data_IF_618680604552
#
_entry.id   IF_618680604552
#
_cell.length_a   1.000
_cell.length_b   1.000
_cell.length_c   1.000
_cell.angle_alpha   90.00
_cell.angle_beta   90.00
_cell.angle_gamma   90.00
#
_symmetry.space_group_name_H-M   'P 1'
#
loop_
_entity.id
_entity.type
_entity.pdbx_description
1 polymer ?
#
# COMPACT_ATOMS: atom_id res chain seq x y z
N UNK A 1 55.33 -24.31 94.10
CA UNK A 1 54.19 -23.47 93.25
C UNK A 1 53.74 -21.79 93.76
N UNK A 2 54.12 -20.92 92.56
CA UNK A 2 53.33 -19.95 92.59
C UNK A 2 52.95 -19.51 90.85
N UNK A 3 52.01 -19.21 90.99
CA UNK A 3 51.43 -19.01 89.16
C UNK A 3 51.98 -17.33 88.68
N UNK A 4 52.47 -17.66 87.27
CA UNK A 4 52.63 -16.32 86.81
C UNK A 4 51.39 -15.90 85.93
N UNK A 5 51.37 -14.60 85.62
CA UNK A 5 50.00 -14.04 85.29
C UNK A 5 50.57 -13.44 84.07
N UNK A 6 49.74 -12.82 83.06
CA UNK A 6 49.34 -11.53 82.33
C UNK A 6 50.75 -11.15 81.35
N UNK A 7 49.93 -10.86 80.21
CA UNK A 7 48.65 -10.44 79.51
C UNK A 7 48.94 -10.24 77.93
N UNK A 8 48.10 -11.02 77.87
CA UNK A 8 48.07 -10.64 75.53
C UNK A 8 47.03 -9.51 75.29
N UNK A 9 47.45 -8.75 74.46
CA UNK A 9 47.36 -7.39 74.10
C UNK A 9 46.21 -7.75 72.67
N UNK A 10 44.92 -7.78 72.77
CA UNK A 10 44.40 -7.60 71.50
C UNK A 10 44.29 -6.43 70.62
N UNK A 11 45.00 -6.25 69.26
CA UNK A 11 44.85 -5.07 68.65
C UNK A 11 43.90 -5.15 67.44
N UNK A 12 42.57 -4.58 67.59
CA UNK A 12 41.59 -4.47 67.01
C UNK A 12 41.65 -3.26 65.68
N UNK A 13 41.23 -4.36 64.33
CA UNK A 13 41.71 -3.70 62.77
C UNK A 13 40.41 -3.34 62.30
N UNK A 14 39.49 -2.58 62.19
CA UNK A 14 38.41 -1.63 61.59
C UNK A 14 39.03 -2.16 59.66
N UNK A 15 38.30 -3.09 59.40
CA UNK A 15 38.52 -3.08 58.22
C UNK A 15 36.97 -2.45 57.23
N UNK A 16 37.14 -1.63 56.10
CA UNK A 16 36.49 -0.95 55.34
C UNK A 16 35.95 -1.83 54.17
N UNK A 17 34.89 -2.01 54.17
CA UNK A 17 34.28 -3.27 53.58
C UNK A 17 33.67 -2.30 52.28
N UNK A 18 34.19 -2.05 51.13
CA UNK A 18 33.69 -1.51 50.12
C UNK A 18 32.16 -2.36 49.15
N UNK A 19 31.11 -2.08 49.50
CA UNK A 19 29.89 -2.58 48.63
C UNK A 19 30.13 -1.87 47.43
N UNK A 20 30.39 -3.00 46.29
CA UNK A 20 30.08 -2.61 45.07
C UNK A 20 28.67 -3.13 44.56
N UNK A 21 27.50 -1.97 44.11
CA UNK A 21 26.61 -2.30 43.35
C UNK A 21 26.58 -3.35 42.02
N UNK A 22 26.09 -4.34 41.80
CA UNK A 22 26.16 -4.34 40.52
C UNK A 22 25.11 -3.53 39.83
N UNK A 23 25.65 -2.86 38.74
CA UNK A 23 25.06 -1.87 37.51
C UNK A 23 24.23 -3.25 37.11
N UNK A 24 23.18 -3.03 36.77
CA UNK A 24 21.58 -3.65 35.78
C UNK A 24 22.41 -3.23 34.75
N UNK A 25 22.92 -4.06 33.91
CA UNK A 25 22.80 -4.42 32.39
C UNK A 25 21.79 -4.31 32.16
N UNK A 26 20.96 -2.94 31.33
CA UNK A 26 19.21 -3.12 31.02
C UNK A 26 19.34 -4.36 29.77
N UNK A 27 18.07 -4.62 29.92
CA UNK A 27 18.23 -5.33 28.57
C UNK A 27 17.68 -4.88 27.31
N UNK A 28 18.57 -5.07 26.52
CA UNK A 28 18.29 -4.67 25.23
C UNK A 28 17.17 -5.29 24.26
N UNK A 29 16.20 -4.79 23.73
CA UNK A 29 15.33 -5.53 23.03
C UNK A 29 14.26 -4.99 22.04
N UNK A 30 13.26 -5.17 21.27
CA UNK A 30 12.76 -4.02 20.71
C UNK A 30 10.77 -4.28 21.95
N UNK A 31 10.87 -2.37 21.82
CA UNK A 31 9.81 -2.39 22.80
C UNK A 31 8.80 -2.09 21.91
N UNK A 32 8.46 -1.94 20.57
CA UNK A 32 7.27 -2.02 19.42
C UNK A 32 6.23 -2.90 20.16
N UNK A 33 5.04 -2.95 20.29
CA UNK A 33 3.88 -4.21 20.09
C UNK A 33 3.52 -4.52 18.65
N UNK A 34 4.45 -3.49 17.89
CA UNK A 34 3.82 -4.03 16.45
C UNK A 34 5.08 -4.69 15.85
N UNK A 35 6.12 -5.07 16.76
CA UNK A 35 7.34 -5.66 15.99
C UNK A 35 7.32 -7.24 15.74
N UNK A 36 6.97 -8.04 15.23
CA UNK A 36 7.37 -9.08 15.22
C UNK A 36 9.00 -10.20 16.27
N UNK A 37 9.63 -8.76 16.68
CA UNK A 37 10.63 -9.62 17.88
C UNK A 37 10.07 -8.69 19.38
N UNK A 38 9.33 -8.23 19.37
CA UNK A 38 8.57 -7.36 20.31
C UNK A 38 9.25 -8.27 21.98
N UNK A 39 9.82 -7.62 22.74
CA UNK A 39 10.01 -8.23 23.98
C UNK A 39 9.53 -6.95 25.33
N UNK A 40 8.53 -7.69 25.49
CA UNK A 40 7.75 -6.79 27.07
C UNK A 40 8.82 -6.50 27.82
N UNK A 41 9.95 -7.18 28.12
CA UNK A 41 10.72 -6.60 29.32
C UNK A 41 12.20 -6.29 28.84
N UNK A 42 12.08 -5.86 27.45
CA UNK A 42 12.99 -4.71 27.20
C UNK A 42 13.12 -3.70 28.00
N UNK A 43 14.25 -2.97 28.86
CA UNK A 43 14.69 -1.89 29.23
C UNK A 43 15.07 -1.16 27.99
N UNK A 44 15.66 -1.01 26.71
CA UNK A 44 16.37 -0.27 25.92
C UNK A 44 15.89 -0.70 24.60
N UNK A 45 15.24 -0.06 23.66
CA UNK A 45 15.08 -0.06 22.55
C UNK A 45 16.00 -0.37 21.51
N UNK A 46 15.56 -1.55 20.87
CA UNK A 46 16.68 -1.93 20.52
C UNK A 46 16.78 -2.70 18.96
N UNK A 47 16.54 -2.49 18.01
CA UNK A 47 16.86 -3.27 16.51
C UNK A 47 15.26 -4.13 16.35
N UNK A 48 14.19 -3.49 16.50
CA UNK A 48 12.79 -3.98 15.77
C UNK A 48 12.77 -4.40 14.76
N UNK A 49 12.32 -5.71 13.95
CA UNK A 49 12.25 -6.80 13.56
C UNK A 49 10.70 -6.36 12.89
N UNK A 50 10.19 -5.82 11.58
CA UNK A 50 8.73 -6.18 11.07
C UNK A 50 8.73 -7.42 10.40
N UNK A 51 7.72 -8.03 10.41
CA UNK A 51 7.26 -8.77 9.14
C UNK A 51 7.24 -7.72 8.04
N UNK A 52 7.28 -7.80 7.16
CA UNK A 52 7.07 -7.00 5.93
C UNK A 52 5.79 -8.44 4.96
N UNK A 53 4.75 -8.13 5.32
CA UNK A 53 3.86 -9.62 4.61
C UNK A 53 4.69 -9.42 3.22
N UNK A 54 4.90 -10.61 2.89
CA UNK A 54 5.53 -10.94 1.70
C UNK A 54 4.39 -11.16 0.74
N UNK A 55 3.67 -10.07 0.18
CA UNK A 55 2.85 -9.96 -1.11
C UNK A 55 3.19 -10.28 -1.88
N UNK A 56 2.71 -11.46 -2.43
CA UNK A 56 2.79 -11.51 -3.86
C UNK A 56 1.87 -10.96 -4.90
N UNK A 57 3.21 -10.67 -5.98
CA UNK A 57 2.82 -9.84 -7.09
C UNK A 57 1.90 -10.25 -7.73
N UNK A 58 0.59 -9.75 -8.24
CA UNK A 58 0.06 -11.18 -9.65
C UNK A 58 0.00 -9.52 -10.53
N UNK A 59 0.93 -10.10 -11.69
CA UNK A 59 1.06 -8.83 -13.10
C UNK A 59 -0.81 -9.62 -13.62
N UNK A 60 -1.42 -8.35 -13.93
CA UNK A 60 -2.47 -8.13 -14.64
C UNK A 60 -2.19 -7.60 -16.14
N UNK A 61 -2.53 -8.14 -17.16
CA UNK A 61 -2.43 -7.11 -18.32
C UNK A 61 -3.74 -7.89 -19.70
N UNK A 62 -4.18 -7.00 -20.26
CA UNK A 62 -5.22 -7.45 -21.45
C UNK A 62 -6.57 -7.24 -20.75
N UNK A 63 -7.63 -8.31 -20.82
CA UNK A 63 -9.21 -8.30 -20.35
C UNK A 63 -9.50 -8.79 -19.56
N UNK A 64 -10.06 -8.65 -18.39
CA UNK A 64 -10.55 -9.33 -17.98
C UNK A 64 -12.13 -9.51 -17.74
N UNK A 65 -12.49 -11.07 -18.17
CA UNK A 65 -13.89 -11.03 -18.89
C UNK A 65 -14.61 -11.57 -18.24
N UNK A 66 -13.92 -11.79 -16.74
CA UNK A 66 -15.14 -12.43 -15.52
C UNK A 66 -14.96 -12.01 -14.20
N UNK A 67 -16.32 -11.57 -13.30
CA UNK A 67 -16.13 -11.19 -12.28
C UNK A 67 -14.61 -11.58 -11.16
N UNK A 68 -14.10 -10.41 -10.86
CA UNK A 68 -12.86 -10.63 -10.56
C UNK A 68 -12.76 -10.30 -9.06
N UNK A 69 -12.09 -10.65 -7.88
CA UNK A 69 -12.37 -10.30 -6.64
C UNK A 69 -10.71 -9.82 -6.47
N UNK A 70 -9.98 -8.61 -6.22
CA UNK A 70 -8.56 -8.65 -5.70
C UNK A 70 -8.35 -7.99 -4.11
N UNK A 71 -7.74 -9.20 -3.86
CA UNK A 71 -7.73 -9.15 -2.00
C UNK A 71 -6.10 -8.16 -1.64
N UNK A 72 -6.33 -7.61 -0.31
CA UNK A 72 -5.09 -6.78 0.27
C UNK A 72 -3.91 -8.10 0.58
N UNK A 73 -3.97 -9.39 0.53
CA UNK A 73 -2.92 -10.35 0.87
C UNK A 73 -2.11 -10.35 -0.51
N UNK A 74 -2.48 -9.79 -1.83
CA UNK A 74 -1.92 -9.36 -2.65
C UNK A 74 -1.49 -7.90 -3.03
N UNK A 75 -0.78 -7.78 -4.11
CA UNK A 75 -0.48 -6.57 -4.52
C UNK A 75 -0.81 -6.68 -6.20
N UNK A 76 -1.21 -6.08 -6.80
CA UNK A 76 -1.44 -6.11 -8.22
C UNK A 76 -0.88 -5.36 -8.91
N UNK A 77 0.11 -5.96 -10.26
CA UNK A 77 0.50 -5.21 -11.39
C UNK A 77 -0.23 -5.00 -12.57
N UNK A 78 -0.58 -3.54 -13.10
CA UNK A 78 -1.03 -3.48 -14.59
C UNK A 78 -0.05 -2.96 -15.16
N UNK A 79 -0.01 -3.78 -16.25
CA UNK A 79 0.85 -4.28 -17.39
C UNK A 79 0.04 -3.72 -18.75
N UNK A 80 0.16 -2.86 -19.59
CA UNK A 80 -0.04 -2.73 -20.66
C UNK A 80 -1.56 -1.68 -20.15
N UNK A 81 -2.47 -1.73 -21.42
CA UNK A 81 -4.53 -1.47 -20.88
C UNK A 81 -4.53 -2.39 -20.49
N UNK A 82 -4.96 -2.54 -19.44
CA UNK A 82 -6.03 -3.58 -18.63
C UNK A 82 -7.29 -3.06 -19.02
N UNK A 83 -8.19 -4.05 -19.58
CA UNK A 83 -9.44 -3.39 -19.41
C UNK A 83 -10.47 -4.73 -18.33
N UNK A 84 -11.57 -3.83 -18.10
CA UNK A 84 -12.93 -4.93 -17.18
C UNK A 84 -14.02 -4.47 -18.26
N UNK A 85 -14.61 -5.11 -19.02
CA UNK A 85 -15.10 -5.70 -19.80
C UNK A 85 -16.78 -5.10 -19.62
N UNK A 86 -17.75 -5.23 -20.57
CA UNK A 86 -19.18 -5.24 -20.68
C UNK A 86 -19.57 -6.37 -19.61
N UNK A 87 -20.10 -5.96 -18.64
CA UNK A 87 -21.02 -7.12 -17.48
C UNK A 87 -20.26 -7.88 -16.98
N UNK A 88 -18.61 -7.15 -16.70
CA UNK A 88 -18.03 -7.62 -15.69
C UNK A 88 -17.54 -6.49 -14.26
N UNK A 89 -17.71 -7.25 -13.68
CA UNK A 89 -17.23 -6.54 -12.22
C UNK A 89 -15.78 -6.86 -11.26
N UNK A 90 -15.47 -6.14 -11.66
CA UNK A 90 -13.79 -6.11 -10.26
C UNK A 90 -14.07 -5.23 -9.01
N UNK A 91 -14.06 -6.15 -8.26
CA UNK A 91 -13.59 -5.53 -7.04
C UNK A 91 -13.33 -5.63 -6.10
N UNK A 92 -12.86 -4.78 -5.55
CA UNK A 92 -11.29 -4.44 -4.78
C UNK A 92 -11.20 -4.63 -3.26
N UNK A 93 -10.63 -5.30 -2.28
CA UNK A 93 -10.78 -5.02 -1.02
C UNK A 93 -10.26 -3.95 -0.67
N UNK A 94 -10.36 -3.38 0.66
CA UNK A 94 -9.79 -2.11 1.41
C UNK A 94 -8.58 -2.50 1.49
N UNK A 95 -7.50 -2.01 1.74
CA UNK A 95 -5.98 -1.91 1.84
C UNK A 95 -5.34 -2.58 0.55
N UNK A 96 -6.08 -3.15 -0.72
CA UNK A 96 -5.32 -3.41 -1.58
C UNK A 96 -4.31 -2.04 -2.50
N UNK A 97 -3.05 -2.64 -2.90
CA UNK A 97 -2.14 -1.63 -3.29
C UNK A 97 -2.31 -2.24 -4.92
N UNK A 98 -2.58 -1.73 -5.77
CA UNK A 98 -1.98 -1.74 -6.71
C UNK A 98 -1.53 -0.54 -7.38
N UNK A 99 -0.39 -1.08 -8.59
CA UNK A 99 0.85 -0.68 -9.14
C UNK A 99 0.73 -0.38 -10.46
N UNK A 100 0.65 0.78 -11.54
CA UNK A 100 1.23 0.45 -12.63
C UNK A 100 2.59 0.69 -12.82
N UNK A 101 2.56 -0.11 -14.32
CA UNK A 101 3.99 -0.19 -14.81
C UNK A 101 4.50 1.22 -15.71
N UNK A 102 5.15 1.63 -15.76
CA UNK A 102 6.05 2.97 -16.56
C UNK A 102 6.08 2.46 -17.78
N UNK A 103 6.88 1.56 -17.99
CA UNK A 103 7.41 1.09 -19.46
C UNK A 103 6.26 0.59 -20.53
N UNK A 104 4.91 0.34 -19.97
CA UNK A 104 4.08 -0.22 -20.13
C UNK A 104 2.91 0.17 -20.90
N UNK A 105 2.79 1.98 -20.07
CA UNK A 105 1.95 2.36 -19.61
C UNK A 105 0.68 1.92 -19.15
N UNK A 106 0.72 1.20 -17.94
CA UNK A 106 -0.19 0.26 -16.92
C UNK A 106 -1.25 1.26 -16.92
N UNK A 107 -2.28 0.58 -17.13
CA UNK A 107 -3.69 0.99 -16.91
C UNK A 107 -4.88 0.68 -16.89
N UNK A 108 -6.07 0.98 -15.73
CA UNK A 108 -7.06 0.30 -16.02
C UNK A 108 -8.03 1.04 -16.03
N UNK A 109 -8.90 0.43 -17.50
CA UNK A 109 -10.03 0.91 -18.23
C UNK A 109 -11.02 0.33 -17.61
N UNK A 110 -12.18 0.58 -17.30
CA UNK A 110 -13.59 0.01 -16.71
C UNK A 110 -14.21 0.59 -18.50
N UNK A 111 -14.67 -0.26 -19.05
CA UNK A 111 -15.32 -0.27 -20.65
C UNK A 111 -16.77 0.03 -20.20
N UNK A 112 -17.44 0.30 -20.82
CA UNK A 112 -18.91 0.52 -21.25
C UNK A 112 -19.61 -0.84 -20.91
N UNK A 113 -20.60 -0.37 -19.29
CA UNK A 113 -21.53 -1.41 -18.76
C UNK A 113 -20.10 -2.58 -17.82
N UNK A 114 -19.59 -2.65 -18.08
CA UNK A 114 -17.76 -2.93 -16.61
C UNK A 114 -18.22 -1.98 -15.38
N UNK A 115 -17.61 -2.74 -14.29
CA UNK A 115 -18.04 -1.92 -12.96
C UNK A 115 -16.53 -1.83 -12.03
N UNK A 116 -16.08 -1.07 -11.71
CA UNK A 116 -15.33 -1.10 -9.98
C UNK A 116 -16.16 -1.24 -9.02
N UNK A 117 -15.60 -1.90 -8.08
CA UNK A 117 -15.92 -1.33 -6.81
C UNK A 117 -15.03 -1.72 -6.03
N UNK A 118 -14.53 -0.61 -5.53
CA UNK A 118 -13.14 -0.17 -5.04
C UNK A 118 -13.41 0.63 -3.80
N UNK A 119 -13.61 -0.19 -2.66
CA UNK A 119 -14.43 0.51 -1.44
C UNK A 119 -13.61 0.55 -0.08
N UNK A 120 -12.84 1.55 -0.01
CA UNK A 120 -11.62 1.58 0.59
C UNK A 120 -12.65 1.79 2.36
N UNK A 121 -11.82 2.11 3.12
CA UNK A 121 -12.09 2.51 4.23
C UNK A 121 -10.95 3.81 4.80
N UNK A 122 -10.83 5.17 5.73
CA UNK A 122 -10.21 5.81 6.24
C UNK A 122 -8.98 5.29 6.22
N UNK A 123 -8.92 4.14 6.92
CA UNK A 123 -7.71 3.13 8.06
C UNK A 123 -7.13 2.31 6.76
N UNK A 124 -7.97 1.76 6.11
CA UNK A 124 -7.86 1.14 4.83
C UNK A 124 -8.00 1.57 3.39
N UNK A 125 -7.30 2.75 3.08
CA UNK A 125 -7.08 2.82 1.87
C UNK A 125 -6.71 1.81 0.59
N UNK A 126 -7.77 1.86 -0.33
CA UNK A 126 -7.17 1.39 -1.96
C UNK A 126 -6.08 1.99 -2.42
N UNK A 127 -5.08 1.90 -2.63
CA UNK A 127 -4.13 3.03 -3.36
C UNK A 127 -3.54 2.21 -4.44
N UNK A 128 -3.92 3.16 -5.26
CA UNK A 128 -2.92 3.17 -6.96
C UNK A 128 -1.80 4.01 -6.79
N UNK A 129 -1.17 3.26 -7.57
CA UNK A 129 0.56 3.72 -7.33
C UNK A 129 1.59 4.14 -8.80
N UNK A 130 2.67 4.12 -8.39
CA UNK A 130 3.94 3.76 -9.31
C UNK A 130 4.36 2.67 -8.69
N UNK A 131 4.81 1.75 -9.73
CA UNK A 131 5.85 0.55 -9.80
C UNK A 131 7.19 0.92 -9.32
N UNK A 132 7.59 2.45 -9.68
CA UNK A 132 8.95 2.40 -9.63
C UNK A 132 9.48 2.37 -7.93
N UNK A 133 10.57 2.23 -7.51
CA UNK A 133 11.15 2.38 -5.94
C UNK A 133 10.77 3.34 -5.59
N UNK A 134 10.06 3.52 -4.07
CA UNK A 134 10.41 4.29 -3.35
C UNK A 134 11.21 5.67 -3.19
N UNK A 135 11.31 6.61 -3.44
CA UNK A 135 12.23 8.01 -3.73
C UNK A 135 12.63 7.93 -5.40
N UNK A 136 12.19 7.09 -5.98
CA UNK A 136 11.93 7.39 -7.26
C UNK A 136 10.96 7.70 -8.19
N UNK A 137 10.01 7.63 -7.34
CA UNK A 137 8.58 7.85 -8.42
C UNK A 137 8.21 9.35 -8.47
N UNK A 138 7.66 9.66 -9.50
CA UNK A 138 7.26 10.47 -10.26
C UNK A 138 6.04 11.04 -10.91
N UNK A 139 5.38 11.41 -11.24
CA UNK A 139 4.35 12.52 -11.95
C UNK A 139 4.35 11.22 -13.41
N UNK A 140 3.34 10.97 -13.98
CA UNK A 140 3.60 10.11 -15.23
C UNK A 140 4.06 8.69 -15.37
N UNK A 141 4.53 8.39 -14.26
CA UNK A 141 4.84 6.61 -14.09
C UNK A 141 4.05 5.69 -14.77
N UNK A 142 2.61 5.95 -14.74
CA UNK A 142 1.66 4.92 -15.33
C UNK A 142 0.31 6.07 -15.62
N UNK A 143 -0.66 5.14 -16.33
CA UNK A 143 -1.60 5.89 -17.11
C UNK A 143 -2.56 6.58 -16.34
N UNK A 144 -3.39 5.37 -14.93
CA UNK A 144 -4.50 6.01 -13.90
C UNK A 144 -5.50 4.91 -14.33
N UNK A 145 -7.02 5.71 -14.13
CA UNK A 145 -7.89 5.03 -14.23
C UNK A 145 -9.38 5.56 -14.70
N UNK A 146 -9.37 4.25 -16.18
CA UNK A 146 -10.53 5.54 -17.00
C UNK A 146 -11.35 4.97 -16.72
N UNK A 147 -13.00 5.69 -16.73
CA UNK A 147 -14.11 4.90 -16.28
C UNK A 147 -15.07 5.26 -17.51
N UNK A 148 -15.42 4.63 -18.67
CA UNK A 148 -16.36 4.77 -19.10
C UNK A 148 -17.69 4.42 -19.48
N UNK A 149 -18.84 5.78 -19.07
CA UNK A 149 -20.17 4.92 -18.71
C UNK A 149 -21.01 4.76 -20.64
N UNK A 150 -22.09 4.77 -19.80
CA UNK A 150 -23.31 4.62 -20.86
C UNK A 150 -24.19 6.03 -21.06
N UNK A 151 -23.63 6.58 -20.00
CA UNK A 151 -24.34 7.53 -19.69
C UNK A 151 -24.90 8.98 -20.89
N UNK A 152 -25.70 9.41 -21.19
CA UNK A 152 -26.04 10.19 -22.48
C UNK A 152 -25.11 11.27 -22.68
N UNK A 153 -24.14 11.82 -23.93
CA UNK A 153 -23.34 13.07 -24.26
C UNK A 153 -23.64 13.93 -25.32
N UNK A 154 -22.91 14.40 -25.46
CA UNK A 154 -23.18 15.84 -26.28
C UNK A 154 -22.56 15.71 -27.83
N UNK A 155 -21.77 14.58 -27.74
CA UNK A 155 -21.18 14.19 -29.73
C UNK A 155 -22.06 13.18 -30.11
N UNK A 156 -22.11 13.72 -32.08
CA UNK A 156 -22.86 13.07 -32.58
C UNK A 156 -23.19 11.47 -32.80
N UNK A 157 -21.67 10.95 -32.20
CA UNK A 157 -21.11 9.36 -32.48
C UNK A 157 -20.90 9.41 -31.13
N UNK A 158 -20.56 7.92 -30.37
CA UNK A 158 -19.89 7.00 -29.71
C UNK A 158 -18.27 7.38 -29.26
N UNK A 159 -17.97 8.50 -28.97
CA UNK A 159 -16.71 9.02 -29.06
C UNK A 159 -15.99 7.38 -28.11
N UNK A 160 -14.36 7.57 -28.44
CA UNK A 160 -13.56 6.62 -27.99
C UNK A 160 -12.32 7.88 -27.23
N UNK A 161 -11.98 7.48 -25.98
CA UNK A 161 -10.77 7.67 -25.01
C UNK A 161 -10.10 7.84 -25.89
N UNK A 162 -9.40 9.49 -25.81
CA UNK A 162 -8.05 9.75 -26.86
C UNK A 162 -6.80 8.84 -25.89
N UNK A 163 -5.75 9.09 -26.73
CA UNK A 163 -4.62 8.19 -26.71
C UNK A 163 -4.49 6.83 -27.18
N UNK A 164 -5.21 6.00 -27.49
CA UNK A 164 -4.94 4.91 -28.19
C UNK A 164 -6.12 3.64 -27.66
N UNK A 165 -6.37 3.55 -26.22
CA UNK A 165 -6.74 2.47 -25.72
C UNK A 165 -8.44 2.36 -25.93
N UNK A 166 -8.50 1.13 -26.33
CA UNK A 166 -9.91 0.68 -27.03
C UNK A 166 -11.51 0.89 -26.36
N UNK A 167 -11.77 2.30 -25.83
CA UNK A 167 -12.37 2.18 -24.86
C UNK A 167 -13.30 3.49 -25.44
N UNK A 168 -14.63 3.01 -26.01
CA UNK A 168 -15.64 4.03 -26.18
C UNK A 168 -16.60 4.37 -25.00
N UNK A 169 -16.95 5.54 -24.69
CA UNK A 169 -17.83 5.84 -23.60
C UNK A 169 -19.08 6.43 -24.29
N UNK A 170 -20.08 7.08 -23.61
CA UNK A 170 -21.49 7.11 -23.74
C UNK A 170 -22.42 6.20 -24.42
N UNK A 171 -23.42 6.63 -23.89
CA UNK A 171 -24.68 6.03 -24.90
C UNK A 171 -26.35 6.37 -24.64
N UNK A 172 -27.19 5.52 -24.07
CA UNK A 172 -28.45 6.18 -23.97
C UNK A 172 -28.81 6.01 -22.71
N UNK A 173 -28.18 5.29 -21.67
CA UNK A 173 -28.76 4.97 -19.97
C UNK A 173 -28.74 5.98 -18.98
N UNK A 174 -29.61 6.61 -19.24
CA UNK A 174 -29.17 8.42 -17.88
C UNK A 174 -28.93 7.98 -16.63
N UNK A 175 -28.98 6.54 -16.59
CA UNK A 175 -29.16 5.94 -14.78
C UNK A 175 -27.64 5.08 -14.80
N UNK A 176 -26.90 5.22 -15.85
CA UNK A 176 -25.88 4.20 -15.51
C UNK A 176 -24.57 4.29 -14.49
N UNK A 177 -24.50 3.35 -13.94
CA UNK A 177 -23.24 3.21 -13.01
C UNK A 177 -22.50 2.17 -13.41
N UNK A 178 -21.13 2.74 -13.40
CA UNK A 178 -19.63 2.34 -13.57
C UNK A 178 -19.08 1.60 -12.20
N UNK A 179 -20.11 2.01 -10.77
CA UNK A 179 -19.51 1.39 -9.63
C UNK A 179 -19.06 2.65 -8.70
N UNK A 180 -18.13 2.63 -8.05
CA UNK A 180 -17.62 2.94 -6.76
C UNK A 180 -16.42 3.05 -6.78
N UNK A 181 -15.63 4.49 -6.92
CA UNK A 181 -14.40 4.91 -5.87
C UNK A 181 -14.72 5.60 -4.46
N UNK A 182 -14.71 4.43 -3.29
CA UNK A 182 -14.54 5.63 -1.86
C UNK A 182 -13.18 4.68 -1.04
N UNK A 183 -12.64 5.68 -0.64
CA UNK A 183 -11.27 6.07 0.12
C UNK A 183 -9.74 5.37 -0.75
N UNK A 184 -10.02 5.55 -2.14
CA UNK A 184 -9.22 5.39 -2.84
C UNK A 184 -7.92 6.72 -2.92
N UNK A 185 -6.73 6.42 -3.30
CA UNK A 185 -5.93 6.97 -3.59
C UNK A 185 -4.86 6.34 -5.07
N UNK A 186 -4.73 7.57 -6.02
CA UNK A 186 -4.52 7.56 -7.28
C UNK A 186 -3.16 8.68 -6.80
N UNK A 187 -1.88 7.74 -7.36
CA UNK A 187 -0.94 8.74 -6.78
C UNK A 187 -0.03 8.56 -8.07
N UNK A 188 0.73 9.46 -8.54
CA UNK A 188 2.14 9.00 -9.82
C UNK A 188 1.39 8.85 -10.79
N UNK A 189 0.45 8.93 -11.46
CA UNK A 189 -0.11 9.12 -12.38
C UNK A 189 -0.03 10.10 -13.69
N UNK A 190 -1.03 9.62 -14.57
CA UNK A 190 -0.80 11.01 -15.68
C UNK A 190 0.45 10.64 -16.75
N UNK A 191 0.58 9.60 -17.05
CA UNK A 191 1.60 8.86 -18.77
C UNK A 191 1.09 9.60 -19.44
N UNK A 192 1.35 10.22 -20.52
CA UNK A 192 0.92 10.73 -21.58
C UNK A 192 1.15 9.04 -22.52
N UNK A 193 -0.20 8.83 -23.08
CA UNK A 193 -0.20 7.82 -24.05
C UNK A 193 0.44 8.00 -25.40
N UNK A 194 0.18 9.14 -25.96
CA UNK A 194 0.40 9.94 -26.99
C UNK A 194 1.24 11.58 -26.85
N UNK A 195 1.75 12.01 -27.90
CA UNK A 195 2.56 13.48 -27.22
C UNK A 195 1.07 14.33 -27.10
N UNK A 196 1.11 15.21 -26.10
CA UNK A 196 0.23 16.04 -25.94
C UNK A 196 -1.04 15.56 -25.23
N UNK A 197 -1.26 14.11 -25.45
CA UNK A 197 -2.74 13.57 -25.13
C UNK A 197 -2.30 12.59 -23.61
N UNK A 198 -2.38 13.56 -22.46
CA UNK A 198 -2.19 13.21 -20.70
C UNK A 198 -3.63 13.00 -20.84
N UNK A 199 -3.60 11.10 -20.08
CA UNK A 199 -5.20 11.17 -19.39
C UNK A 199 -4.77 11.58 -18.05
N UNK A 200 -5.61 12.06 -17.03
CA UNK A 200 -5.48 12.52 -15.96
C UNK A 200 -6.08 11.37 -14.82
N UNK A 201 -4.93 11.42 -13.85
CA UNK A 201 -4.85 10.23 -13.37
C UNK A 201 -6.36 9.84 -12.70
N UNK A 202 -7.58 10.35 -12.97
CA UNK A 202 -8.53 9.53 -13.10
C UNK A 202 -9.31 10.25 -14.27
N UNK A 203 -9.87 9.85 -15.15
CA UNK A 203 -10.79 9.94 -16.61
C UNK A 203 -11.81 9.44 -16.47
N UNK A 204 -13.55 10.32 -16.39
CA UNK A 204 -14.43 10.24 -16.23
C UNK A 204 -15.29 10.22 -17.54
N UNK A 205 -15.15 9.48 -18.34
CA UNK A 205 -16.08 9.06 -19.93
C UNK A 205 -17.71 8.96 -19.63
N UNK A 206 -18.40 10.45 -19.13
CA UNK A 206 -19.54 10.38 -19.10
C UNK A 206 -19.91 12.13 -18.85
N UNK A 207 -21.16 12.37 -18.82
CA UNK A 207 -22.00 13.19 -18.86
C UNK A 207 -22.09 13.72 -17.35
N UNK A 208 -22.25 15.20 -16.96
CA UNK A 208 -22.55 15.52 -15.50
C UNK A 208 -23.91 16.36 -15.84
#
# INVERSE_FOLDING_TARGET
MRSLKNHTAMLLAFGVIAVAMPACKKKEGCTDPTASNYDPDADKDCCCEYVTPTSNIIEVQGSITSNTNWTNGNKYLLKGFVYVEDGVTLSIQEGTIIKGDKPTKGSLIIKRGGKILANGTANQPIVFTSNQTAGSRDRGDWGGIIICGRAPHNQPSDPTIEGGPDAIYGGSDPDDNSGILRYVRIEFSGIPFQPNQEINGLTLGRRW
#
